data_IF_598578679811
#
_entry.id   IF_598578679811
#
_cell.length_a   1.000
_cell.length_b   1.000
_cell.length_c   1.000
_cell.angle_alpha   90.00
_cell.angle_beta   90.00
_cell.angle_gamma   90.00
#
_symmetry.space_group_name_H-M   'P 1'
#
loop_
_entity.id
_entity.type
_entity.pdbx_description
1 polymer ?
#
# COMPACT_ATOMS: atom_id res chain seq x y z
N UNK A 1 2.39 -28.54 8.54
CA UNK A 1 1.37 -28.16 7.60
C UNK A 1 0.93 -28.01 6.36
N UNK A 2 -0.37 -27.83 6.26
CA UNK A 2 -1.04 -28.53 5.21
C UNK A 2 -0.39 -28.10 3.41
N UNK A 3 -0.60 -28.48 2.84
CA UNK A 3 0.22 -27.87 0.97
C UNK A 3 -0.43 -27.06 0.75
N UNK A 4 -1.58 -26.26 1.28
CA UNK A 4 -1.99 -24.77 1.22
C UNK A 4 -0.92 -23.79 1.92
N UNK A 5 -0.45 -23.90 3.59
CA UNK A 5 0.16 -23.17 4.45
C UNK A 5 1.62 -23.05 3.46
N UNK A 6 2.36 -24.12 2.97
CA UNK A 6 3.59 -23.90 2.49
C UNK A 6 3.70 -23.56 0.90
N UNK A 7 2.98 -23.68 -0.08
CA UNK A 7 2.82 -23.64 -1.14
C UNK A 7 2.18 -22.01 -1.23
N UNK A 8 1.34 -21.58 -0.61
CA UNK A 8 0.63 -19.94 -0.15
C UNK A 8 1.33 -19.09 0.51
N UNK A 9 2.02 -19.36 1.57
CA UNK A 9 2.20 -18.06 2.57
C UNK A 9 3.98 -18.16 2.37
N UNK A 10 4.38 -18.90 1.76
CA UNK A 10 5.80 -19.05 1.58
C UNK A 10 6.59 -18.48 0.29
N UNK A 11 7.32 -16.85 0.22
CA UNK A 11 7.82 -16.20 -1.30
C UNK A 11 8.81 -17.36 -1.94
N UNK A 12 8.89 -17.73 -2.79
CA UNK A 12 8.56 -18.79 -3.65
C UNK A 12 10.43 -18.37 -4.01
N UNK A 13 11.30 -19.74 -3.95
CA UNK A 13 12.72 -19.51 -3.64
C UNK A 13 13.14 -20.18 -5.10
N UNK A 14 12.37 -21.00 -5.98
CA UNK A 14 12.83 -21.60 -6.99
C UNK A 14 12.98 -21.10 -8.36
N UNK A 15 13.13 -19.99 -8.25
CA UNK A 15 14.09 -19.14 -9.54
C UNK A 15 13.17 -18.56 -10.45
N UNK A 16 11.53 -18.45 -10.00
CA UNK A 16 10.39 -18.16 -10.41
C UNK A 16 10.04 -16.71 -9.76
N UNK A 17 10.06 -16.22 -8.56
CA UNK A 17 10.82 -15.15 -8.24
C UNK A 17 11.99 -14.66 -8.25
N UNK A 18 12.28 -12.94 -8.21
CA UNK A 18 13.53 -12.80 -8.19
C UNK A 18 12.93 -11.42 -7.33
N UNK A 19 14.10 -11.17 -6.46
CA UNK A 19 13.58 -9.97 -5.91
C UNK A 19 14.26 -8.88 -6.73
N UNK A 20 13.63 -8.10 -6.85
CA UNK A 20 14.27 -6.40 -7.91
C UNK A 20 14.49 -5.72 -7.21
N UNK A 21 14.21 -5.67 -5.77
CA UNK A 21 14.67 -4.31 -5.11
C UNK A 21 13.65 -3.57 -4.37
N UNK A 22 13.86 -2.35 -4.50
CA UNK A 22 13.05 -1.12 -4.20
C UNK A 22 13.00 0.06 -5.22
N UNK A 23 13.74 -0.30 -6.34
CA UNK A 23 13.99 0.51 -7.78
C UNK A 23 12.85 0.51 -8.65
N UNK A 24 11.59 0.89 -8.10
CA UNK A 24 10.48 0.77 -9.11
C UNK A 24 11.38 1.29 -10.39
N UNK A 25 11.90 2.03 -10.79
CA UNK A 25 12.29 2.44 -12.62
C UNK A 25 13.24 1.07 -12.90
N UNK A 26 13.23 0.20 -11.91
CA UNK A 26 14.70 -0.42 -12.57
C UNK A 26 13.43 -1.98 -13.03
N UNK A 27 12.59 -2.15 -12.06
CA UNK A 27 11.53 -3.10 -12.27
C UNK A 27 10.38 -2.61 -13.79
N UNK A 28 10.45 -1.18 -13.69
CA UNK A 28 9.46 -1.14 -14.65
C UNK A 28 10.10 -1.36 -16.17
N UNK A 29 11.83 -1.20 -15.89
CA UNK A 29 12.34 -1.48 -17.28
C UNK A 29 12.32 -3.15 -17.19
N UNK A 30 12.90 -3.54 -16.63
CA UNK A 30 12.54 -5.57 -16.39
C UNK A 30 11.61 -5.75 -16.99
N UNK A 31 10.41 -5.27 -16.58
CA UNK A 31 8.92 -5.96 -17.40
C UNK A 31 8.86 -5.33 -18.77
N UNK A 32 9.29 -4.61 -18.92
CA UNK A 32 9.27 -3.80 -20.63
C UNK A 32 10.31 -4.82 -21.45
N UNK A 33 11.18 -4.87 -20.77
CA UNK A 33 11.71 -5.84 -21.71
C UNK A 33 12.07 -7.73 -21.45
N UNK A 34 11.35 -7.78 -20.40
CA UNK A 34 10.68 -9.40 -20.68
C UNK A 34 9.08 -9.52 -20.76
N UNK A 35 8.19 -9.41 -22.08
CA UNK A 35 6.91 -9.43 -21.44
C UNK A 35 6.28 -10.45 -21.10
N UNK A 36 7.10 -11.76 -20.88
CA UNK A 36 6.82 -12.51 -19.70
C UNK A 36 6.66 -12.45 -18.50
N UNK A 37 7.14 -11.31 -17.96
CA UNK A 37 7.49 -10.79 -16.47
C UNK A 37 6.43 -10.50 -15.65
N UNK A 38 5.83 -10.53 -14.52
CA UNK A 38 4.78 -10.09 -13.90
C UNK A 38 5.83 -9.14 -12.80
N UNK A 39 5.41 -8.32 -12.65
CA UNK A 39 6.05 -7.45 -11.74
C UNK A 39 4.95 -7.12 -10.60
N UNK A 40 5.12 -7.04 -9.40
CA UNK A 40 4.41 -6.35 -7.89
C UNK A 40 4.64 -4.79 -7.50
N UNK A 41 4.24 -3.94 -8.03
CA UNK A 41 4.86 -2.13 -7.37
C UNK A 41 3.67 -1.36 -7.07
N UNK A 42 4.08 -0.65 -6.80
CA UNK A 42 3.11 1.01 -6.78
C UNK A 42 2.06 1.05 -8.02
N UNK A 43 0.89 1.38 -7.67
CA UNK A 43 0.00 1.76 -8.53
C UNK A 43 0.55 3.18 -9.31
N UNK A 44 0.81 4.50 -9.08
CA UNK A 44 1.73 5.53 -9.28
C UNK A 44 2.79 4.84 -10.54
N UNK A 45 3.31 4.65 -9.99
CA UNK A 45 4.17 3.76 -11.58
C UNK A 45 3.54 3.07 -12.95
N UNK A 46 2.42 2.17 -12.47
CA UNK A 46 1.21 2.41 -13.50
C UNK A 46 1.06 3.05 -14.44
N UNK A 47 0.72 4.06 -13.41
CA UNK A 47 -0.37 5.61 -14.54
C UNK A 47 0.69 6.23 -14.73
N UNK A 48 1.88 6.00 -14.37
CA UNK A 48 3.45 7.17 -15.22
C UNK A 48 3.66 6.24 -16.37
N UNK A 49 3.76 5.05 -16.57
CA UNK A 49 4.49 4.42 -17.58
C UNK A 49 3.05 3.50 -17.91
N UNK A 50 2.05 4.44 -18.38
CA UNK A 50 1.16 3.89 -19.26
C UNK A 50 1.61 4.20 -20.74
N UNK A 51 1.33 3.14 -21.58
CA UNK A 51 1.82 2.60 -22.58
C UNK A 51 3.00 1.84 -22.60
N UNK A 52 3.91 1.62 -21.52
CA UNK A 52 5.07 0.69 -21.55
C UNK A 52 4.57 -0.69 -20.74
N UNK A 53 3.93 -0.14 -19.85
CA UNK A 53 3.40 -1.42 -19.39
C UNK A 53 1.71 -1.68 -19.02
N UNK A 54 1.32 -2.71 -18.79
CA UNK A 54 -0.20 -3.05 -18.54
C UNK A 54 -0.47 -3.23 -17.54
N UNK A 55 -1.54 -2.94 -16.57
CA UNK A 55 -2.00 -3.49 -15.25
C UNK A 55 -2.45 -4.58 -15.76
N UNK A 56 -2.84 -5.75 -14.50
CA UNK A 56 -3.56 -7.27 -14.92
C UNK A 56 -5.08 -7.22 -14.80
N UNK A 57 -5.89 -7.69 -15.22
CA UNK A 57 -7.01 -7.71 -14.75
C UNK A 57 -6.94 -8.89 -13.60
N UNK A 58 -7.74 -8.86 -12.46
CA UNK A 58 -7.78 -9.78 -11.50
C UNK A 58 -9.48 -9.87 -11.07
N UNK A 59 -9.94 -11.24 -11.43
CA UNK A 59 -11.47 -11.80 -11.21
C UNK A 59 -12.13 -10.64 -11.99
N UNK A 60 -11.78 -9.67 -13.08
CA UNK A 60 -12.60 -9.19 -14.40
C UNK A 60 -12.71 -7.93 -13.26
N UNK A 61 -11.75 -7.12 -12.85
CA UNK A 61 -11.85 -6.21 -12.14
C UNK A 61 -10.15 -5.61 -12.51
N UNK A 62 -10.23 -4.64 -13.12
CA UNK A 62 -9.03 -3.55 -13.88
C UNK A 62 -8.91 -2.81 -12.76
N UNK A 63 -6.98 -2.97 -12.38
CA UNK A 63 -6.57 -1.85 -11.46
C UNK A 63 -6.66 -0.30 -12.08
N UNK A 64 -7.69 0.34 -11.65
CA UNK A 64 -7.97 1.57 -11.79
C UNK A 64 -8.00 2.41 -10.42
N UNK A 65 -7.80 4.03 -10.23
CA UNK A 65 -8.08 4.72 -8.92
C UNK A 65 -9.07 4.35 -8.21
N UNK A 66 -10.23 3.97 -8.46
CA UNK A 66 -11.80 3.59 -8.36
C UNK A 66 -11.80 2.16 -7.77
N UNK A 67 -11.25 1.37 -8.40
CA UNK A 67 -11.30 -0.04 -7.86
C UNK A 67 -10.17 -0.26 -6.89
N UNK A 68 -9.20 0.04 -6.62
CA UNK A 68 -8.23 0.15 -5.84
C UNK A 68 -8.74 1.23 -4.58
N UNK A 69 -9.54 2.36 -4.91
CA UNK A 69 -9.42 3.20 -3.71
C UNK A 69 -10.51 2.59 -2.97
N UNK A 70 -11.58 1.99 -3.53
CA UNK A 70 -12.52 1.50 -2.84
C UNK A 70 -12.39 -0.32 -2.61
N UNK A 71 -11.16 -0.82 -2.61
CA UNK A 71 -10.39 -2.34 -2.35
C UNK A 71 -11.31 -3.21 -3.27
N UNK A 72 -12.20 -2.66 -3.79
CA UNK A 72 -12.72 -3.96 -5.29
C UNK A 72 -11.67 -4.99 -6.17
N UNK A 73 -10.18 -4.20 -6.35
CA UNK A 73 -9.28 -4.89 -7.05
C UNK A 73 -8.70 -5.59 -5.72
N UNK A 74 -8.55 -6.98 -6.07
CA UNK A 74 -8.04 -7.88 -5.14
C UNK A 74 -6.49 -7.64 -4.80
N UNK A 75 -5.86 -6.97 -5.32
CA UNK A 75 -4.23 -6.73 -5.32
C UNK A 75 -4.63 -5.39 -4.53
N UNK A 76 -5.66 -4.89 -4.19
CA UNK A 76 -5.53 -3.45 -3.17
C UNK A 76 -4.97 -3.72 -1.84
N UNK A 77 -4.44 -3.10 -1.39
CA UNK A 77 -3.98 -2.72 0.15
C UNK A 77 -3.87 -1.58 1.06
N UNK A 78 -4.51 -1.41 2.02
CA UNK A 78 -4.77 -0.53 2.50
C UNK A 78 -3.12 -0.39 3.41
N UNK A 79 -2.43 1.07 3.21
CA UNK A 79 -1.51 1.07 4.15
C UNK A 79 -1.86 1.89 5.83
N UNK A 80 -0.55 0.96 6.58
CA UNK A 80 -0.99 1.68 7.92
C UNK A 80 -0.23 2.14 9.27
N UNK A 81 0.01 3.07 9.65
CA UNK A 81 0.70 3.68 10.91
C UNK A 81 0.18 3.38 12.33
N UNK A 82 1.09 1.99 13.05
CA UNK A 82 0.87 1.66 13.88
C UNK A 82 2.02 2.93 14.99
N UNK A 83 1.14 3.10 15.93
CA UNK A 83 1.76 4.12 17.01
C UNK A 83 1.66 3.51 18.37
N UNK A 84 2.79 3.09 18.97
CA UNK A 84 2.76 2.64 20.55
C UNK A 84 2.55 3.85 21.26
N UNK A 85 1.17 3.73 21.92
CA UNK A 85 0.34 5.12 22.98
C UNK A 85 1.29 5.45 24.28
N UNK A 86 2.14 4.85 24.53
CA UNK A 86 3.36 4.42 25.61
C UNK A 86 4.61 5.49 24.81
N UNK A 87 4.76 5.75 23.93
CA UNK A 87 5.51 6.41 23.30
C UNK A 87 5.60 7.96 22.69
N UNK A 88 3.95 7.90 22.56
CA UNK A 88 3.57 9.53 22.08
C UNK A 88 4.21 10.43 22.93
N UNK A 89 4.33 9.80 24.55
CA UNK A 89 4.76 11.39 25.31
C UNK A 89 6.29 10.96 25.41
N UNK A 90 6.61 9.52 25.56
CA UNK A 90 7.96 9.63 25.82
C UNK A 90 9.23 9.56 24.38
N UNK A 91 8.60 10.02 23.58
CA UNK A 91 9.41 10.34 22.05
C UNK A 91 9.35 11.42 21.79
N UNK A 92 9.95 12.43 21.85
CA UNK A 92 9.58 13.86 21.56
C UNK A 92 9.38 14.37 19.94
N UNK A 93 8.32 15.08 20.09
CA UNK A 93 7.88 14.88 18.38
C UNK A 93 7.00 13.81 17.66
N UNK A 94 6.72 12.73 18.39
CA UNK A 94 6.19 11.88 17.99
C UNK A 94 4.45 11.66 17.53
N UNK A 95 4.28 12.43 18.39
CA UNK A 95 2.99 13.13 18.73
C UNK A 95 2.78 14.14 17.07
N UNK A 96 3.37 15.07 16.87
CA UNK A 96 3.58 16.08 16.45
C UNK A 96 3.90 15.45 15.02
N UNK A 97 4.15 14.50 15.20
CA UNK A 97 4.77 14.20 13.37
C UNK A 97 3.11 13.29 13.08
N UNK A 98 2.46 12.30 13.89
CA UNK A 98 1.88 12.24 13.53
C UNK A 98 0.38 12.80 13.58
N UNK A 99 0.19 13.74 14.06
CA UNK A 99 -0.62 15.50 13.90
C UNK A 99 -0.60 15.92 12.15
N UNK A 100 0.77 16.20 11.99
CA UNK A 100 1.40 16.35 10.50
C UNK A 100 0.95 15.57 9.42
N UNK A 101 1.90 14.23 10.29
CA UNK A 101 0.72 13.15 8.64
C UNK A 101 -0.08 13.08 8.25
N UNK A 102 -1.16 13.36 9.21
CA UNK A 102 -2.60 13.08 9.19
C UNK A 102 -3.12 14.67 8.27
N UNK A 103 -2.37 15.50 7.94
CA UNK A 103 -2.86 16.57 7.06
C UNK A 103 -2.69 16.32 5.21
N UNK A 104 -1.53 15.20 5.44
CA UNK A 104 -0.75 14.96 4.38
C UNK A 104 -1.57 14.29 3.31
N UNK A 105 -2.83 13.14 3.79
CA UNK A 105 -3.18 12.10 3.55
C UNK A 105 -5.01 12.12 2.99
N UNK A 106 -5.11 13.40 2.31
CA UNK A 106 -6.51 13.80 2.17
C UNK A 106 -6.67 13.60 0.79
N UNK A 107 -7.30 14.15 -0.07
CA UNK A 107 -8.19 14.50 -1.08
C UNK A 107 -7.38 15.69 -1.79
N UNK A 108 -6.25 15.57 -2.55
CA UNK A 108 -5.80 16.73 -2.92
C UNK A 108 -4.22 17.33 -1.91
N UNK A 109 -3.84 16.33 -0.93
CA UNK A 109 -2.79 16.40 -0.21
C UNK A 109 -1.73 15.98 -1.10
N UNK A 110 -0.58 16.26 -0.14
CA UNK A 110 0.64 15.93 -0.48
C UNK A 110 1.23 14.70 -0.93
N UNK A 111 0.58 13.70 0.08
CA UNK A 111 0.36 12.48 -0.19
C UNK A 111 -0.36 11.88 -1.75
N UNK A 112 -1.13 12.33 -2.23
CA UNK A 112 -2.02 11.78 -3.23
C UNK A 112 -1.09 12.40 -4.34
N UNK A 113 -0.24 13.36 -4.41
CA UNK A 113 0.43 14.32 -5.42
C UNK A 113 1.65 13.50 -5.45
N UNK A 114 2.23 12.64 -4.63
CA UNK A 114 3.11 12.39 -4.61
C UNK A 114 3.04 10.52 -4.86
N UNK A 115 1.54 10.21 -6.07
CA UNK A 115 1.35 9.01 -5.92
C UNK A 115 0.14 8.07 -4.80
N UNK A 116 0.12 8.25 -4.09
CA UNK A 116 -1.06 7.62 -2.71
C UNK A 116 -2.25 7.30 -3.57
N UNK A 117 -2.86 6.59 -3.25
CA UNK A 117 -4.31 6.42 -3.44
C UNK A 117 -4.83 6.75 -2.17
N UNK A 118 -5.78 7.47 -2.10
CA UNK A 118 -6.33 8.25 -0.98
C UNK A 118 -7.54 7.38 -0.38
N UNK A 119 -7.77 7.02 0.84
CA UNK A 119 -8.14 6.15 1.56
C UNK A 119 -9.71 6.95 1.22
N UNK A 120 -10.73 5.91 1.35
CA UNK A 120 -12.49 6.14 0.96
C UNK A 120 -12.46 7.27 2.48
N UNK A 121 -13.81 7.90 2.41
CA UNK A 121 -13.86 9.37 3.17
C UNK A 121 -13.82 8.65 4.61
N UNK A 122 -15.14 7.74 4.96
CA UNK A 122 -15.22 6.94 6.25
C UNK A 122 -13.44 6.77 7.21
N UNK A 123 -12.88 5.89 6.32
CA UNK A 123 -11.54 5.65 6.63
C UNK A 123 -10.68 6.96 7.55
N UNK A 124 -10.51 7.89 5.81
CA UNK A 124 -9.91 8.93 6.83
C UNK A 124 -10.94 10.08 7.61
N UNK A 125 -11.89 9.64 7.84
CA UNK A 125 -12.82 10.23 8.92
C UNK A 125 -12.21 9.20 10.44
N UNK A 126 -12.45 7.92 10.15
CA UNK A 126 -11.98 7.49 11.75
C UNK A 126 -9.79 7.59 11.84
N UNK A 127 -9.31 7.37 11.05
CA UNK A 127 -7.80 8.10 11.23
C UNK A 127 -7.78 9.48 11.38
N UNK A 128 -8.32 10.43 11.27
CA UNK A 128 -8.18 11.32 12.06
C UNK A 128 -8.56 11.77 13.17
N UNK A 129 -10.06 10.91 13.76
CA UNK A 129 -10.52 11.03 15.66
C UNK A 129 -9.50 9.68 15.64
N UNK A 130 -8.82 9.13 15.36
CA UNK A 130 -7.66 8.20 15.93
C UNK A 130 -6.54 8.88 16.33
N UNK A 131 -6.38 9.78 15.63
CA UNK A 131 -5.16 10.76 15.83
C UNK A 131 -5.24 11.78 16.78
N UNK A 132 -6.32 12.08 16.93
CA UNK A 132 -6.41 12.77 18.34
C UNK A 132 -7.00 12.21 19.54
N UNK A 133 -7.75 11.13 19.34
CA UNK A 133 -8.37 10.23 20.39
C UNK A 133 -7.21 9.28 21.07
N UNK A 134 -6.35 8.88 20.15
CA UNK A 134 -5.33 7.88 20.90
C UNK A 134 -6.24 6.34 21.25
N UNK A 135 -6.80 6.19 20.78
CA UNK A 135 -7.03 4.67 21.34
C UNK A 135 -6.02 3.92 21.43
N UNK A 136 -6.23 2.91 22.49
CA UNK A 136 -5.48 1.10 22.31
C UNK A 136 -6.15 0.73 21.93
N UNK A 137 -5.26 0.38 20.96
CA UNK A 137 -5.70 -0.99 20.03
C UNK A 137 -5.30 -2.29 20.38
N UNK A 138 -6.03 -3.66 20.34
CA UNK A 138 -5.84 -4.40 20.84
C UNK A 138 -5.58 -5.51 19.59
N UNK A 139 -5.09 -6.73 19.97
CA UNK A 139 -4.59 -7.59 18.60
C UNK A 139 -5.18 -7.88 17.44
N UNK A 140 -6.69 -7.81 17.82
CA UNK A 140 -7.93 -8.28 16.47
C UNK A 140 -7.80 -7.02 16.11
N UNK A 141 -7.37 -5.32 16.11
CA UNK A 141 -7.58 -4.28 15.46
C UNK A 141 -6.42 -4.60 14.62
N UNK A 142 -5.15 -5.16 14.79
CA UNK A 142 -3.83 -5.17 13.40
C UNK A 142 -4.48 -5.82 12.28
N UNK A 143 -4.16 -5.53 11.32
CA UNK A 143 -4.16 -6.26 10.13
C UNK A 143 -2.64 -6.35 9.09
#
# INVERSE_FOLDING_TARGET
KSAHEKICTEVRDDGAYVDAGENDNLIVQKIEANPKAIGVFGFSYLEENKGRIKGLTMKGIEPTYATISDFSYPGARPLYIYVKKAHLKAIPGLQAFVTEWSKLWGKGGTLAKLGMVVAPDDVLAGSAKAVNDLPVLDGSQLK
#
